data_IF_693578637118
#
_entry.id   IF_693578637118
#
_cell.length_a   1.000
_cell.length_b   1.000
_cell.length_c   1.000
_cell.angle_alpha   90.00
_cell.angle_beta   90.00
_cell.angle_gamma   90.00
#
_symmetry.space_group_name_H-M   'P 1'
#
loop_
_entity.id
_entity.type
_entity.pdbx_description
1 polymer ?
#
# COMPACT_ATOMS: atom_id res chain seq x y z
N UNK A 1 26.32 -15.79 -38.45
CA UNK A 1 26.41 -15.92 -37.42
C UNK A 1 26.45 -14.65 -36.57
N UNK A 2 24.90 -14.51 -36.46
CA UNK A 2 24.70 -13.42 -35.13
C UNK A 2 23.24 -13.64 -34.52
N UNK A 3 23.07 -14.76 -33.85
CA UNK A 3 21.91 -15.02 -33.21
C UNK A 3 22.47 -15.12 -31.54
N UNK A 4 23.83 -15.44 -31.12
CA UNK A 4 23.93 -15.42 -29.43
C UNK A 4 24.02 -14.45 -28.83
N UNK A 5 24.78 -12.83 -29.42
CA UNK A 5 23.93 -12.23 -28.74
C UNK A 5 22.85 -11.78 -28.42
N UNK A 6 21.85 -11.69 -28.68
CA UNK A 6 20.02 -11.11 -28.88
C UNK A 6 19.72 -12.69 -27.27
N UNK A 7 20.25 -13.56 -27.21
CA UNK A 7 20.20 -14.54 -26.21
C UNK A 7 20.06 -14.23 -25.29
N UNK A 8 21.54 -13.98 -25.47
CA UNK A 8 22.22 -13.73 -23.57
C UNK A 8 21.92 -12.13 -23.30
N UNK A 9 21.43 -11.25 -24.20
CA UNK A 9 21.03 -9.58 -23.21
C UNK A 9 19.07 -9.87 -23.04
N UNK A 10 18.45 -11.25 -23.67
CA UNK A 10 17.28 -11.52 -23.15
C UNK A 10 17.72 -12.55 -21.95
N UNK A 11 18.43 -13.09 -21.64
CA UNK A 11 18.68 -14.01 -20.46
C UNK A 11 19.19 -12.96 -19.44
N UNK A 12 19.74 -12.27 -19.59
CA UNK A 12 20.33 -11.32 -18.95
C UNK A 12 19.35 -10.03 -18.32
N UNK A 13 18.34 -9.73 -19.30
CA UNK A 13 17.05 -8.88 -18.90
C UNK A 13 16.36 -9.52 -18.15
N UNK A 14 16.10 -11.15 -18.05
CA UNK A 14 15.03 -11.71 -17.43
C UNK A 14 15.84 -12.03 -16.04
N UNK A 15 17.00 -12.08 -15.77
CA UNK A 15 18.03 -12.20 -14.43
C UNK A 15 18.01 -11.13 -13.98
N UNK A 16 17.80 -9.83 -14.34
CA UNK A 16 17.40 -8.46 -13.96
C UNK A 16 15.95 -8.27 -13.60
N UNK A 17 15.02 -8.61 -14.07
CA UNK A 17 13.86 -8.55 -13.96
C UNK A 17 13.62 -9.89 -12.93
N UNK A 18 13.78 -10.93 -12.93
CA UNK A 18 13.84 -11.84 -11.44
C UNK A 18 14.24 -11.00 -10.24
N UNK A 19 15.54 -10.92 -10.24
CA UNK A 19 16.06 -9.45 -8.84
C UNK A 19 14.58 -8.49 -8.75
N UNK A 20 14.20 -8.15 -9.06
CA UNK A 20 13.04 -7.02 -8.70
C UNK A 20 12.32 -8.10 -7.65
N UNK A 21 12.91 -8.38 -6.20
CA UNK A 21 12.27 -9.03 -5.82
C UNK A 21 11.04 -8.78 -4.87
N UNK A 22 9.92 -9.40 -5.46
CA UNK A 22 8.91 -9.80 -5.07
C UNK A 22 8.88 -10.80 -4.21
N UNK A 23 8.71 -10.09 -2.91
CA UNK A 23 9.27 -11.54 -2.22
C UNK A 23 8.55 -12.67 -2.75
N UNK A 24 9.43 -14.00 -2.33
CA UNK A 24 9.03 -15.07 -2.47
C UNK A 24 7.72 -15.25 -1.75
N UNK A 25 6.59 -15.76 -2.66
CA UNK A 25 5.52 -16.32 -2.40
C UNK A 25 4.96 -16.29 -1.00
N UNK A 26 4.47 -15.64 -0.25
CA UNK A 26 3.67 -16.23 0.83
C UNK A 26 2.80 -17.00 0.30
N UNK A 27 3.21 -18.57 0.27
CA UNK A 27 2.46 -19.61 -0.06
C UNK A 27 0.84 -19.67 -0.09
N UNK A 28 -0.01 -19.54 -1.48
CA UNK A 28 -0.99 -19.41 -1.39
C UNK A 28 -1.66 -18.18 -0.86
N UNK A 29 -1.54 -16.70 -1.31
CA UNK A 29 -1.79 -15.67 -0.86
C UNK A 29 -1.57 -14.83 -2.13
N UNK A 30 -2.09 -14.05 -2.44
CA UNK A 30 -1.50 -13.03 -4.05
C UNK A 30 -1.44 -11.60 -3.19
N UNK A 31 0.08 -11.87 -3.62
CA UNK A 31 1.01 -10.15 -3.47
C UNK A 31 -0.12 -9.16 -3.83
N UNK A 32 -0.45 -8.85 -4.94
CA UNK A 32 -0.97 -7.92 -5.23
C UNK A 32 -2.27 -7.41 -4.39
N UNK A 33 -2.96 -8.01 -4.22
CA UNK A 33 -3.95 -7.94 -3.46
C UNK A 33 -3.59 -7.34 -1.86
N UNK A 34 -2.30 -8.07 -1.68
CA UNK A 34 -2.04 -7.48 -0.29
C UNK A 34 -1.55 -6.18 -0.01
N UNK A 35 -0.78 -5.61 -0.98
CA UNK A 35 -0.17 -4.08 -1.37
C UNK A 35 -1.59 -3.58 -1.81
N UNK A 36 -2.86 -3.52 -2.64
CA UNK A 36 -3.55 -2.85 -2.98
C UNK A 36 -4.43 -2.60 -1.27
N UNK A 37 -4.65 -3.66 -0.56
CA UNK A 37 -4.80 -3.39 1.21
C UNK A 37 -4.03 -2.54 1.81
N UNK A 38 -2.82 -2.54 1.54
CA UNK A 38 -1.87 -2.30 2.17
C UNK A 38 -1.94 -0.48 1.86
N UNK A 39 -2.39 -0.06 0.73
CA UNK A 39 -2.98 1.11 0.49
C UNK A 39 -3.93 1.72 0.87
N UNK A 40 -4.94 1.48 1.91
CA UNK A 40 -5.89 1.52 2.64
C UNK A 40 -5.35 2.53 3.74
N UNK A 41 -4.30 2.35 4.65
CA UNK A 41 -3.53 2.91 5.35
C UNK A 41 -3.44 4.79 5.14
N UNK A 42 -2.63 4.31 3.64
CA UNK A 42 -2.02 5.88 3.39
C UNK A 42 -3.47 6.51 2.84
N UNK A 43 -4.49 6.07 2.46
CA UNK A 43 -5.45 6.86 2.02
C UNK A 43 -6.84 7.42 3.10
N UNK A 44 -6.60 6.62 3.84
CA UNK A 44 -6.98 6.70 5.14
C UNK A 44 -6.63 8.01 5.91
N UNK A 45 -5.43 8.02 5.97
CA UNK A 45 -4.04 9.16 6.50
C UNK A 45 -4.60 10.60 5.25
N UNK A 46 -4.45 10.62 4.24
CA UNK A 46 -4.52 11.36 3.64
C UNK A 46 -6.08 12.08 3.25
N UNK A 47 -6.92 11.38 3.70
CA UNK A 47 -7.90 12.08 3.56
C UNK A 47 -8.21 12.58 4.86
N UNK A 48 -8.12 11.92 5.60
CA UNK A 48 -7.95 12.98 7.51
C UNK A 48 -7.06 13.91 7.30
N UNK A 49 -5.90 13.49 6.96
CA UNK A 49 -5.07 15.10 6.42
C UNK A 49 -5.79 16.26 5.74
N UNK A 50 -6.72 15.77 4.51
CA UNK A 50 -6.64 16.80 3.92
C UNK A 50 -8.57 17.24 4.25
N UNK A 51 -9.24 16.91 5.44
CA UNK A 51 -10.03 16.84 6.48
C UNK A 51 -9.87 17.97 7.40
N UNK A 52 -8.71 17.88 7.92
CA UNK A 52 -7.93 18.32 9.14
C UNK A 52 -7.31 19.84 8.52
N UNK A 53 -6.45 19.88 7.63
CA UNK A 53 -6.29 20.86 6.48
C UNK A 53 -7.48 21.94 6.64
N UNK A 54 -8.67 21.30 5.55
CA UNK A 54 -9.28 22.20 5.02
C UNK A 54 -10.31 23.09 6.64
N UNK A 55 -10.49 21.95 7.48
CA UNK A 55 -11.28 22.42 8.64
C UNK A 55 -10.61 23.55 9.54
N UNK A 56 -8.81 23.39 9.68
CA UNK A 56 -7.95 24.49 10.05
C UNK A 56 -8.11 25.49 9.05
N UNK A 57 -8.21 25.78 7.68
CA UNK A 57 -8.44 27.00 6.97
C UNK A 57 -9.85 27.54 7.09
N UNK A 58 -10.86 26.99 7.14
CA UNK A 58 -12.27 27.21 7.61
C UNK A 58 -11.92 28.13 8.43
N UNK A 59 -11.60 27.86 9.76
CA UNK A 59 -11.87 28.45 11.27
C UNK A 59 -11.01 29.43 11.13
N UNK A 60 -9.82 29.32 9.99
CA UNK A 60 -9.04 30.85 10.09
C UNK A 60 -7.84 30.68 11.25
N UNK A 61 -7.72 29.39 11.76
CA UNK A 61 -6.54 29.30 12.96
C UNK A 61 -4.99 29.78 12.66
N UNK A 62 -4.57 30.46 13.26
CA UNK A 62 -3.08 30.97 13.80
C UNK A 62 -2.10 29.90 13.09
N UNK A 63 -1.33 30.30 12.61
CA UNK A 63 -0.43 29.09 12.24
C UNK A 63 0.11 28.11 13.02
N UNK A 64 0.59 28.23 14.44
CA UNK A 64 0.45 26.97 15.21
C UNK A 64 -0.46 26.08 15.25
N UNK A 65 -1.50 26.68 15.49
CA UNK A 65 -3.01 25.68 15.54
C UNK A 65 -3.24 24.72 14.46
N UNK A 66 -2.73 25.27 13.07
CA UNK A 66 -2.82 24.77 11.52
C UNK A 66 -1.94 23.74 12.01
N UNK A 67 -0.69 23.96 12.35
CA UNK A 67 0.50 23.13 12.37
C UNK A 67 -0.52 21.74 13.71
N UNK A 68 -1.15 21.70 14.84
CA UNK A 68 -1.78 21.04 16.08
C UNK A 68 -2.92 20.49 14.78
N UNK A 69 -3.45 20.79 14.45
CA UNK A 69 -4.58 20.29 13.38
C UNK A 69 -4.13 19.53 12.67
N UNK A 70 -3.31 19.85 11.79
CA UNK A 70 -2.64 19.02 10.89
C UNK A 70 -2.14 17.82 11.78
N UNK A 71 -1.20 17.68 12.64
CA UNK A 71 -0.71 16.52 13.67
C UNK A 71 -1.72 16.10 14.54
N UNK A 72 -2.93 16.41 14.95
CA UNK A 72 -3.67 15.55 15.01
C UNK A 72 -4.69 14.70 14.56
N UNK A 73 -4.60 15.78 13.09
CA UNK A 73 -5.57 14.58 12.38
C UNK A 73 -5.23 13.49 11.49
N UNK A 74 -3.38 13.55 11.16
CA UNK A 74 -3.03 12.53 10.87
C UNK A 74 -2.55 11.61 12.14
N UNK A 75 -2.26 11.80 13.34
CA UNK A 75 -2.51 10.74 14.29
C UNK A 75 -4.09 9.87 14.54
N UNK A 76 -5.06 10.89 14.18
CA UNK A 76 -6.56 9.85 14.31
C UNK A 76 -6.80 9.47 13.26
N UNK A 77 -6.41 9.61 11.59
CA UNK A 77 -6.27 9.21 10.47
C UNK A 77 -5.41 8.00 10.75
N UNK A 78 -4.21 7.72 11.50
CA UNK A 78 -3.10 6.43 11.10
C UNK A 78 -3.83 5.58 12.49
N UNK A 79 -4.34 6.09 13.59
CA UNK A 79 -5.56 5.37 14.51
C UNK A 79 -6.22 4.15 13.79
N UNK A 80 -7.54 5.58 12.70
CA UNK A 80 -8.65 4.59 12.05
C UNK A 80 -7.84 3.58 11.13
N UNK A 81 -7.43 4.37 10.19
CA UNK A 81 -6.86 3.15 9.01
C UNK A 81 -6.13 2.11 9.95
N UNK A 82 -5.54 2.11 10.96
CA UNK A 82 -4.56 0.84 11.75
C UNK A 82 -6.08 -0.21 12.26
N UNK A 83 -7.10 0.43 12.84
CA UNK A 83 -8.04 -0.38 13.33
C UNK A 83 -9.25 -1.11 12.24
N UNK A 84 -8.69 -0.24 10.94
CA UNK A 84 -9.50 -0.43 10.01
C UNK A 84 -8.68 -1.82 9.02
N UNK A 85 -7.57 -1.88 9.16
CA UNK A 85 -6.81 -2.60 8.27
C UNK A 85 -6.99 -3.92 9.53
N UNK A 86 -6.82 -3.77 10.90
CA UNK A 86 -7.21 -4.94 12.16
C UNK A 86 -7.96 -5.71 11.93
N UNK A 87 -9.37 -4.68 11.76
CA UNK A 87 -10.66 -5.39 11.67
C UNK A 87 -10.92 -6.25 10.37
N UNK A 88 -10.47 -5.55 9.24
CA UNK A 88 -10.54 -6.68 7.72
C UNK A 88 -9.64 -7.25 7.78
N UNK A 89 -8.53 -7.46 8.35
CA UNK A 89 -7.26 -8.22 8.00
C UNK A 89 -7.95 -9.95 7.86
N UNK A 90 -9.08 -9.98 8.83
CA UNK A 90 -9.66 -11.56 8.26
C UNK A 90 -10.52 -11.41 7.29
N UNK A 91 -10.94 -10.61 7.04
CA UNK A 91 -11.27 -10.88 5.43
C UNK A 91 -9.95 -10.36 4.27
N UNK A 92 -9.48 -9.40 4.41
CA UNK A 92 -8.56 -9.57 3.47
C UNK A 92 -7.41 -11.12 3.22
N UNK A 93 -7.14 -11.80 4.76
CA UNK A 93 -6.58 -12.54 4.29
C UNK A 93 -7.31 -14.03 3.37
N UNK A 94 -8.81 -14.08 3.81
CA UNK A 94 -9.88 -14.95 2.92
C UNK A 94 -9.79 -14.32 1.51
N UNK A 95 -9.89 -13.08 0.71
CA UNK A 95 -9.86 -12.54 -0.42
C UNK A 95 -8.43 -12.75 -1.04
N UNK A 96 -7.31 -12.76 -0.31
CA UNK A 96 -6.59 -12.95 -0.98
C UNK A 96 -5.46 -14.14 -1.32
N UNK A 97 -6.31 -15.40 -0.13
CA UNK A 97 -6.15 -16.67 -0.26
C UNK A 97 -6.39 -17.05 -1.75
N UNK A 98 -5.37 -17.45 -2.61
CA UNK A 98 -5.69 -18.23 -3.62
C UNK A 98 -5.85 -19.66 -3.45
N UNK A 99 -7.35 -19.72 -3.99
CA UNK A 99 -7.92 -20.87 -4.15
C UNK A 99 -6.84 -21.64 -5.34
N UNK A 100 -5.93 -22.79 -5.01
CA UNK A 100 -5.54 -23.63 -5.72
C UNK A 100 -6.84 -24.02 -6.88
N UNK A 101 -7.37 -23.83 -7.89
CA UNK A 101 -8.27 -24.67 -8.84
C UNK A 101 -7.48 -26.16 -9.04
N UNK A 102 -8.26 -27.16 -8.71
CA UNK A 102 -7.82 -28.14 -8.20
C UNK A 102 -8.72 -29.21 -7.41
N UNK A 103 -9.64 -28.76 -6.80
CA UNK A 103 -10.38 -29.67 -5.90
C UNK A 103 -11.99 -29.59 -6.93
#
# INVERSE_FOLDING_TARGET
>A
MRGGSRLRLKAALHRRLKLRGIPSEIHGYSLARILLFGLILPAIVTLCMVVGMVSAFLLNFSLPMKFLTLASSTLVGFLLGTLTILRLTGRMLKFAKIRKEGE
#
